data_IF_753083244970
#
_entry.id   IF_753083244970
#
_cell.length_a   1.000
_cell.length_b   1.000
_cell.length_c   1.000
_cell.angle_alpha   90.00
_cell.angle_beta   90.00
_cell.angle_gamma   90.00
#
_symmetry.space_group_name_H-M   'P 1'
#
loop_
_entity.id
_entity.type
_entity.pdbx_description
1 polymer ?
#
# COMPACT_ATOMS: atom_id res chain seq x y z
N UNK A 1 -5.28 -4.20 7.76
CA UNK A 1 -5.03 -2.79 7.89
C UNK A 1 -3.89 -2.51 6.86
N UNK A 2 -3.80 -2.33 5.66
CA UNK A 2 -3.11 -2.49 4.68
C UNK A 2 -2.23 -0.90 5.04
N UNK A 3 -0.47 -1.25 4.30
CA UNK A 3 0.17 -0.23 4.52
C UNK A 3 1.36 -0.24 3.73
N UNK A 4 1.71 0.83 3.30
CA UNK A 4 2.79 0.97 2.71
C UNK A 4 4.09 1.87 3.00
N UNK A 5 5.16 1.22 3.53
CA UNK A 5 6.16 1.41 3.80
C UNK A 5 7.61 1.33 2.74
N UNK A 6 8.57 1.84 3.00
CA UNK A 6 10.09 2.13 2.68
C UNK A 6 11.10 1.02 2.91
N UNK A 7 11.20 0.44 2.23
CA UNK A 7 13.03 -0.36 2.59
C UNK A 7 13.26 0.16 3.45
N UNK A 8 13.87 0.26 4.71
CA UNK A 8 14.83 1.08 5.84
C UNK A 8 16.38 0.63 4.88
N UNK A 9 16.93 -0.74 4.62
CA UNK A 9 18.03 -1.00 4.27
C UNK A 9 17.88 -0.79 2.43
N UNK A 10 17.01 -0.99 2.02
CA UNK A 10 16.72 -0.60 0.10
C UNK A 10 16.07 0.74 -0.22
N UNK A 11 16.13 2.08 -0.08
CA UNK A 11 15.40 3.39 -0.24
C UNK A 11 14.18 2.94 -1.54
N UNK A 12 14.92 2.23 -2.41
CA UNK A 12 14.43 2.24 -4.08
C UNK A 12 12.99 1.67 -3.97
N UNK A 13 12.97 0.71 -2.40
CA UNK A 13 11.94 -0.51 -2.79
C UNK A 13 10.77 -0.12 -1.57
N UNK A 14 9.30 -0.33 -2.05
CA UNK A 14 8.76 -0.56 -1.42
C UNK A 14 8.02 -1.41 -0.74
N UNK A 15 7.46 -1.54 0.30
CA UNK A 15 7.13 -3.00 1.10
C UNK A 15 5.10 -2.88 1.37
N UNK A 16 4.38 -3.29 0.71
CA UNK A 16 3.14 -3.40 0.52
C UNK A 16 2.76 -4.19 1.40
N UNK A 17 2.15 -4.21 2.46
CA UNK A 17 1.51 -5.41 3.68
C UNK A 17 0.05 -4.84 3.86
N UNK A 18 -0.67 -6.11 3.64
CA UNK A 18 -2.08 -6.28 4.14
C UNK A 18 -2.36 -7.50 5.20
N UNK A 19 -2.88 -6.88 6.05
CA UNK A 19 -3.68 -7.97 7.23
C UNK A 19 -2.59 -8.56 7.92
N UNK A 20 -1.11 -7.12 8.18
CA UNK A 20 -0.12 -7.80 9.00
C UNK A 20 0.84 -8.81 8.51
N UNK A 21 0.91 -9.16 6.78
CA UNK A 21 1.70 -9.88 6.02
C UNK A 21 2.31 -8.68 5.04
N UNK A 22 3.31 -9.23 4.51
CA UNK A 22 4.18 -8.95 3.68
C UNK A 22 3.57 -9.49 2.31
N UNK A 23 3.03 -8.13 1.60
CA UNK A 23 2.43 -8.74 -0.20
C UNK A 23 3.08 -8.58 -0.87
N UNK A 24 3.61 -7.94 -1.70
CA UNK A 24 4.73 -7.54 -2.37
C UNK A 24 5.60 -6.71 -1.85
N UNK A 25 7.01 -6.93 -2.26
CA UNK A 25 8.18 -5.46 -2.26
C UNK A 25 8.30 -4.58 -4.14
N UNK A 26 8.17 -3.75 -4.33
CA UNK A 26 7.92 -3.24 -5.58
C UNK A 26 8.36 -1.96 -5.14
N UNK A 27 9.30 -1.74 -6.75
CA UNK A 27 9.99 -0.45 -6.94
C UNK A 27 9.07 0.57 -7.69
N UNK A 28 8.74 1.60 -6.94
CA UNK A 28 7.76 3.05 -7.89
C UNK A 28 6.70 3.02 -6.96
N UNK A 29 6.50 4.34 -6.32
CA UNK A 29 5.11 4.38 -5.52
C UNK A 29 3.67 4.38 -6.25
N UNK A 30 3.72 4.53 -7.55
CA UNK A 30 2.91 4.54 -8.46
C UNK A 30 2.01 3.01 -8.58
N UNK A 31 3.13 1.87 -8.55
CA UNK A 31 2.57 0.51 -8.40
C UNK A 31 2.57 -0.35 -6.74
N UNK A 32 3.24 0.73 -6.22
CA UNK A 32 2.64 -0.08 -4.71
C UNK A 32 1.11 0.86 -4.29
N UNK A 33 1.06 2.09 -4.70
CA UNK A 33 -0.59 2.69 -4.63
C UNK A 33 -1.49 1.84 -5.19
N UNK A 34 -0.88 1.77 -6.86
CA UNK A 34 -2.10 0.62 -7.64
C UNK A 34 -2.84 -0.56 -6.59
N UNK A 35 -1.56 -1.43 -5.93
CA UNK A 35 -1.44 -2.41 -5.47
C UNK A 35 -2.30 -2.38 -4.20
N UNK A 36 -2.33 -2.01 -2.81
CA UNK A 36 -2.27 -1.56 -1.82
C UNK A 36 -4.24 -0.87 -2.23
N UNK A 37 -4.28 -0.13 -3.25
CA UNK A 37 -5.86 0.10 -3.85
C UNK A 37 -6.28 -1.15 -4.40
N UNK A 38 -6.20 -1.77 -5.00
CA UNK A 38 -6.72 -3.11 -5.46
C UNK A 38 -6.81 -4.07 -4.06
N UNK A 39 -6.27 -4.06 -3.37
CA UNK A 39 -6.40 -4.99 -2.14
C UNK A 39 -7.29 -4.12 -1.42
N UNK A 40 -7.48 -3.30 -1.33
CA UNK A 40 -8.67 -2.50 -0.31
C UNK A 40 -9.59 -2.56 -0.55
N UNK A 41 -10.00 -2.30 -2.36
CA UNK A 41 -10.73 -2.40 -3.55
C UNK A 41 -11.52 -3.98 -2.97
N UNK A 42 -11.06 -5.31 -3.23
CA UNK A 42 -11.14 -6.20 -3.23
C UNK A 42 -11.79 -6.74 -1.49
N UNK A 43 -11.19 -6.15 -0.65
CA UNK A 43 -11.85 -6.40 1.03
C UNK A 43 -12.77 -5.34 1.59
N UNK A 44 -13.07 -4.46 0.84
CA UNK A 44 -14.00 -3.33 1.03
C UNK A 44 -12.97 -2.45 2.42
N UNK A 45 -12.24 -2.03 2.28
CA UNK A 45 -10.96 -1.24 3.18
C UNK A 45 -11.00 -0.11 2.40
N UNK A 46 -11.84 0.94 3.61
CA UNK A 46 -11.83 2.00 3.26
C UNK A 46 -10.89 3.47 3.22
N UNK A 47 -9.69 2.83 3.77
CA UNK A 47 -8.40 3.64 4.10
C UNK A 47 -7.22 2.44 4.09
N UNK A 48 -6.23 3.65 3.63
CA UNK A 48 -4.95 2.73 3.64
C UNK A 48 -3.28 3.58 3.80
N UNK A 49 -3.03 2.97 5.08
CA UNK A 49 -1.50 3.73 5.25
C UNK A 49 -0.62 3.97 4.01
N UNK A 50 -0.13 5.02 3.24
CA UNK A 50 0.60 5.57 2.83
C UNK A 50 2.06 6.14 3.79
N UNK A 51 3.10 4.95 3.90
CA UNK A 51 4.28 6.23 4.19
C UNK A 51 3.88 6.49 5.83
N UNK A 52 2.92 6.22 6.38
CA UNK A 52 2.57 6.66 7.79
C UNK A 52 1.22 7.74 7.50
N UNK A 53 1.09 7.95 6.63
CA UNK A 53 -0.14 9.20 6.11
C UNK A 53 -1.52 8.30 5.94
N UNK A 54 -2.52 8.05 7.00
CA UNK A 54 -3.68 7.61 6.39
C UNK A 54 -4.36 7.96 5.39
N UNK A 55 -4.88 7.27 3.89
CA UNK A 55 -5.09 7.57 2.87
C UNK A 55 -6.48 7.20 2.63
N UNK A 56 -7.81 8.00 1.98
CA UNK A 56 -8.44 7.36 1.76
C UNK A 56 -8.81 6.40 0.87
N UNK A 57 -9.47 5.68 0.02
CA UNK A 57 -9.10 4.68 -0.67
C UNK A 57 -10.53 5.79 -1.61
N UNK A 58 -9.98 6.58 -2.35
CA UNK A 58 -10.79 7.20 -3.61
C UNK A 58 -11.46 6.13 -4.61
N UNK A 59 -12.25 5.79 -4.51
CA UNK A 59 -12.99 5.18 -5.81
C UNK A 59 -12.90 6.26 -7.15
N UNK A 60 -12.02 6.93 -7.45
CA UNK A 60 -11.82 6.96 -9.43
C UNK A 60 -12.81 6.15 -10.02
N UNK A 61 -14.13 6.43 -10.19
CA UNK A 61 -14.90 5.40 -11.13
C UNK A 61 -14.65 5.81 -12.36
#
# INVERSE_FOLDING_TARGET
MISIKKNSNFPTWIQVFAFGQMIDEVKGNARALRLAKSIAKDNGATHINVFGELKKVEENA
#
